data_IF_850073680028
#
_entry.id   IF_850073680028
#
_cell.length_a   1.000
_cell.length_b   1.000
_cell.length_c   1.000
_cell.angle_alpha   90.00
_cell.angle_beta   90.00
_cell.angle_gamma   90.00
#
_symmetry.space_group_name_H-M   'P 1'
#
loop_
_entity.id
_entity.type
_entity.pdbx_description
1 polymer ?
#
# COMPACT_ATOMS: atom_id res chain seq x y z
N UNK A 1 -35.66 5.69 -7.68
CA UNK A 1 -34.98 4.90 -7.85
C UNK A 1 -34.25 5.16 -9.39
N UNK A 2 -33.12 5.09 -9.29
CA UNK A 2 -32.51 5.10 -10.34
C UNK A 2 -32.36 4.03 -11.22
N UNK A 3 -32.35 3.83 -12.81
CA UNK A 3 -32.89 2.92 -13.28
C UNK A 3 -31.17 2.00 -13.82
N UNK A 4 -31.23 0.82 -13.19
CA UNK A 4 -30.21 0.25 -13.47
C UNK A 4 -29.45 0.31 -14.36
N UNK A 5 -29.55 0.28 -15.51
CA UNK A 5 -28.55 0.62 -16.64
C UNK A 5 -27.88 2.34 -16.48
N UNK A 6 -28.62 2.96 -16.23
CA UNK A 6 -28.06 4.31 -15.86
C UNK A 6 -26.85 4.61 -15.05
N UNK A 7 -26.93 3.62 -13.72
CA UNK A 7 -26.18 3.68 -12.72
C UNK A 7 -24.97 3.05 -12.86
N UNK A 8 -25.13 1.89 -13.51
CA UNK A 8 -23.82 0.84 -13.90
C UNK A 8 -23.16 2.22 -14.87
N UNK A 9 -23.93 2.87 -15.86
CA UNK A 9 -22.75 3.90 -17.26
C UNK A 9 -22.07 4.81 -16.08
N UNK A 10 -22.85 5.37 -15.26
CA UNK A 10 -22.61 6.14 -14.19
C UNK A 10 -20.78 6.00 -13.84
N UNK A 11 -20.95 4.62 -13.48
CA UNK A 11 -19.84 3.62 -12.69
C UNK A 11 -18.46 4.13 -13.81
N UNK A 12 -18.86 3.22 -14.63
CA UNK A 12 -17.91 2.94 -15.81
C UNK A 12 -17.02 4.53 -16.31
N UNK A 13 -18.13 5.53 -16.44
CA UNK A 13 -17.74 7.16 -17.06
C UNK A 13 -17.08 7.13 -15.75
N UNK A 14 -17.19 7.40 -14.05
CA UNK A 14 -16.40 7.80 -13.16
C UNK A 14 -15.10 6.94 -12.92
N UNK A 15 -14.95 5.13 -13.42
CA UNK A 15 -13.90 4.86 -13.29
C UNK A 15 -13.10 5.17 -14.32
N UNK A 16 -13.84 5.43 -15.89
CA UNK A 16 -12.78 5.64 -16.71
C UNK A 16 -11.83 7.05 -16.57
N UNK A 17 -12.84 8.08 -16.16
CA UNK A 17 -12.11 9.57 -15.34
C UNK A 17 -10.82 8.93 -14.71
N UNK A 18 -10.58 8.07 -13.81
CA UNK A 18 -9.82 7.80 -12.66
C UNK A 18 -8.89 6.85 -12.92
N UNK A 19 -8.72 5.91 -14.36
CA UNK A 19 -7.86 5.32 -14.52
C UNK A 19 -6.63 5.70 -15.61
N UNK A 20 -5.20 5.84 -16.04
CA UNK A 20 -4.04 6.64 -16.33
C UNK A 20 -3.78 7.51 -15.85
N UNK A 21 -3.78 7.96 -14.52
CA UNK A 21 -3.27 8.64 -13.83
C UNK A 21 -1.66 8.48 -13.56
N UNK A 22 -0.92 9.37 -13.58
CA UNK A 22 0.68 9.32 -13.37
C UNK A 22 0.59 9.18 -11.57
N UNK A 23 1.12 7.60 -11.58
CA UNK A 23 1.83 7.22 -10.42
C UNK A 23 3.36 7.81 -9.61
N UNK A 24 3.17 8.82 -8.86
CA UNK A 24 4.20 9.12 -8.41
C UNK A 24 4.93 8.01 -7.46
N UNK A 25 6.19 7.61 -7.94
CA UNK A 25 7.37 6.83 -7.35
C UNK A 25 8.06 7.75 -7.02
N UNK A 26 8.58 6.76 -5.82
CA UNK A 26 10.02 7.06 -5.05
C UNK A 26 11.23 5.46 -4.83
N UNK A 27 11.98 5.99 -5.62
CA UNK A 27 12.65 4.79 -5.44
C UNK A 27 13.88 5.63 -4.69
N UNK A 28 14.84 5.11 -3.27
CA UNK A 28 15.46 4.74 -2.88
C UNK A 28 17.24 4.52 -3.43
N UNK A 29 17.97 4.75 -2.41
CA UNK A 29 19.71 3.76 -2.84
C UNK A 29 19.19 2.43 -2.63
N UNK A 30 20.32 1.51 -2.77
CA UNK A 30 20.34 0.31 -2.53
C UNK A 30 20.54 0.05 -1.64
N UNK A 31 20.13 -0.86 -0.84
CA UNK A 31 20.45 -1.44 0.45
C UNK A 31 21.26 -2.14 0.96
N UNK A 32 22.65 -2.06 1.04
CA UNK A 32 23.78 -3.11 1.41
C UNK A 32 23.76 -4.27 2.05
N UNK A 33 24.47 -4.93 1.46
CA UNK A 33 24.07 -6.87 2.27
C UNK A 33 24.36 -6.71 3.50
N UNK A 34 25.48 -5.58 4.46
CA UNK A 34 25.82 -6.20 5.61
C UNK A 34 24.48 -5.29 6.39
N UNK A 35 23.30 -4.66 5.69
CA UNK A 35 22.45 -4.34 6.63
C UNK A 35 21.22 -5.46 6.83
N UNK A 36 21.64 -6.40 5.89
CA UNK A 36 20.83 -7.23 5.92
C UNK A 36 21.30 -8.72 6.28
N UNK A 37 22.08 -9.09 6.37
CA UNK A 37 22.99 -10.05 6.77
C UNK A 37 22.45 -10.35 8.49
N UNK A 38 22.20 -9.73 9.28
CA UNK A 38 21.30 -9.91 10.70
C UNK A 38 20.33 -10.20 10.99
N UNK A 39 19.26 -10.28 9.43
CA UNK A 39 18.04 -10.73 9.22
C UNK A 39 18.43 -11.95 8.61
N UNK A 40 19.47 -12.73 8.31
CA UNK A 40 18.89 -14.40 7.69
C UNK A 40 18.22 -14.77 8.09
N UNK A 41 18.28 -15.15 9.38
CA UNK A 41 17.49 -16.40 9.76
C UNK A 41 15.91 -16.08 10.40
N UNK A 42 15.71 -14.57 10.53
CA UNK A 42 14.53 -14.14 10.10
C UNK A 42 13.88 -13.60 9.47
N UNK A 43 13.34 -13.81 8.72
CA UNK A 43 12.29 -13.80 7.57
C UNK A 43 11.18 -12.37 8.31
N UNK A 44 10.89 -12.47 9.26
CA UNK A 44 9.80 -11.66 9.97
C UNK A 44 10.51 -10.26 9.72
N UNK A 45 11.53 -10.25 10.95
CA UNK A 45 12.58 -8.80 10.83
C UNK A 45 13.05 -8.54 9.85
N UNK A 46 13.33 -9.47 8.94
CA UNK A 46 13.36 -8.69 7.75
C UNK A 46 12.75 -8.04 6.82
N UNK A 47 11.22 -8.71 6.98
CA UNK A 47 10.14 -7.48 6.22
C UNK A 47 9.66 -6.82 6.85
N UNK A 48 10.19 -6.58 8.48
CA UNK A 48 9.40 -5.13 9.05
C UNK A 48 10.66 -4.16 8.89
N UNK A 49 12.26 -4.34 8.85
CA UNK A 49 13.62 -3.65 8.15
C UNK A 49 12.97 -3.32 6.71
N UNK A 50 12.80 -3.85 5.78
CA UNK A 50 12.53 -3.27 4.90
C UNK A 50 11.02 -2.63 4.47
N UNK A 51 10.22 -2.79 4.99
CA UNK A 51 8.53 -1.94 5.27
C UNK A 51 9.04 -0.52 5.57
N UNK A 52 9.88 -0.84 6.81
CA UNK A 52 9.87 0.80 7.72
C UNK A 52 11.06 1.42 5.98
N UNK A 53 12.07 0.87 5.24
CA UNK A 53 12.86 1.55 4.94
C UNK A 53 12.54 2.07 3.64
N UNK A 54 11.10 1.18 3.33
CA UNK A 54 10.48 1.60 2.12
C UNK A 54 9.41 2.83 2.34
N UNK A 55 8.96 2.99 3.61
CA UNK A 55 7.83 4.07 4.26
C UNK A 55 8.78 5.17 4.25
N UNK A 56 9.83 4.75 4.88
CA UNK A 56 11.06 5.99 5.40
C UNK A 56 11.38 6.57 3.97
N UNK A 57 10.95 6.27 2.91
CA UNK A 57 10.70 7.05 1.22
C UNK A 57 10.09 7.84 0.62
N UNK A 58 8.91 7.84 1.95
CA UNK A 58 7.69 8.78 1.34
C UNK A 58 7.97 10.29 1.53
N UNK A 59 7.72 10.63 0.30
CA UNK A 59 7.70 12.44 0.17
C UNK A 59 6.58 13.31 1.47
N UNK A 60 5.57 12.19 1.48
CA UNK A 60 4.29 12.41 3.09
C UNK A 60 5.06 11.57 3.49
N UNK A 61 5.32 12.69 5.40
CA UNK A 61 5.46 11.56 6.62
C UNK A 61 4.27 10.59 6.91
N UNK A 62 4.93 9.27 6.79
CA UNK A 62 3.73 8.05 7.35
C UNK A 62 3.76 7.77 8.85
N UNK A 63 2.16 8.42 9.51
CA UNK A 63 2.34 8.62 10.29
C UNK A 63 2.28 7.61 11.61
N UNK A 64 1.71 6.43 10.71
CA UNK A 64 1.99 4.54 11.53
C UNK A 64 2.95 4.23 10.02
N UNK A 65 3.64 2.97 11.06
CA UNK A 65 4.39 2.05 10.83
C UNK A 65 3.71 0.68 10.89
N UNK A 66 2.98 0.54 11.60
CA UNK A 66 1.90 -0.41 12.53
C UNK A 66 1.68 -1.30 11.18
N UNK A 67 1.07 -2.62 11.54
CA UNK A 67 0.39 -3.52 10.64
C UNK A 67 -1.09 -3.08 9.93
N UNK A 68 -1.73 -3.50 9.24
CA UNK A 68 -2.59 -2.60 8.38
C UNK A 68 -4.07 -3.13 9.32
N UNK A 69 -4.96 -2.33 8.77
CA UNK A 69 -6.40 -2.50 9.60
C UNK A 69 -7.08 -3.63 9.11
N UNK A 70 -7.32 -4.75 10.20
CA UNK A 70 -7.94 -6.06 10.06
C UNK A 70 -9.33 -5.58 9.52
N UNK A 71 -10.10 -5.99 8.85
CA UNK A 71 -11.39 -6.01 8.14
C UNK A 71 -12.33 -6.97 9.08
N UNK A 72 -11.87 -7.87 9.59
CA UNK A 72 -12.24 -9.57 9.79
C UNK A 72 -12.81 -9.27 11.13
N UNK A 73 -12.75 -8.51 12.13
CA UNK A 73 -13.00 -8.65 13.43
C UNK A 73 -15.03 -7.97 13.14
N UNK A 74 -15.10 -7.54 12.06
CA UNK A 74 -16.26 -6.27 11.98
C UNK A 74 -17.95 -7.33 11.30
N UNK A 75 -17.50 -8.90 10.82
CA UNK A 75 -18.24 -9.61 10.59
C UNK A 75 -18.79 -10.43 11.73
N UNK A 76 -18.41 -10.89 12.55
CA UNK A 76 -18.78 -11.83 13.67
C UNK A 76 -20.05 -11.74 15.15
N UNK A 77 -21.10 -10.55 13.75
CA UNK A 77 -22.66 -10.78 14.77
C UNK A 77 -23.73 -10.84 13.82
#
# INVERSE_FOLDING_TARGET
HLHYTLRVGLLIKEFGRRVNKPVELVIGKPIPHEKLAPFGADSRAMMDFLRKETYALSPVPVRDLGYGFEFEDRYKH
#
